data_IF_870377570174
#
_entry.id   IF_870377570174
#
_cell.length_a   1.000
_cell.length_b   1.000
_cell.length_c   1.000
_cell.angle_alpha   90.00
_cell.angle_beta   90.00
_cell.angle_gamma   90.00
#
_symmetry.space_group_name_H-M   'P 1'
#
loop_
_entity.id
_entity.type
_entity.pdbx_description
1 polymer ?
#
# COMPACT_ATOMS: atom_id res chain seq x y z
N UNK A 1 23.29 -23.41 -35.86
CA UNK A 1 21.99 -22.07 -35.93
C UNK A 1 21.98 -22.16 -34.03
N UNK A 2 22.14 -21.66 -33.52
CA UNK A 2 22.16 -21.67 -32.22
C UNK A 2 22.65 -20.63 -31.19
N UNK A 3 23.36 -19.69 -31.54
CA UNK A 3 24.51 -18.71 -30.80
C UNK A 3 23.39 -17.33 -30.61
N UNK A 4 23.12 -16.90 -31.61
CA UNK A 4 21.46 -15.82 -32.06
C UNK A 4 20.64 -15.92 -31.36
N UNK A 5 20.51 -16.97 -30.96
CA UNK A 5 18.55 -16.80 -30.11
C UNK A 5 19.16 -16.57 -28.51
N UNK A 6 20.26 -16.68 -28.12
CA UNK A 6 21.00 -16.63 -27.25
C UNK A 6 20.99 -15.50 -26.61
N UNK A 7 21.39 -14.65 -28.07
CA UNK A 7 22.42 -13.13 -27.40
C UNK A 7 20.77 -12.28 -27.88
N UNK A 8 19.90 -12.78 -28.03
CA UNK A 8 18.78 -11.57 -28.65
C UNK A 8 18.01 -12.23 -27.28
N UNK A 9 18.06 -13.28 -26.30
CA UNK A 9 16.92 -13.42 -25.31
C UNK A 9 18.09 -12.59 -24.11
N UNK A 10 18.54 -12.40 -24.11
CA UNK A 10 20.00 -11.14 -23.31
C UNK A 10 19.79 -9.84 -23.75
N UNK A 11 19.00 -9.45 -24.69
CA UNK A 11 19.04 -7.91 -24.61
C UNK A 11 17.48 -7.81 -23.80
N UNK A 12 16.67 -8.69 -23.38
CA UNK A 12 15.36 -8.71 -22.63
C UNK A 12 15.30 -9.04 -21.42
N UNK A 13 16.66 -8.98 -20.34
CA UNK A 13 16.49 -9.02 -19.11
C UNK A 13 18.04 -7.68 -18.72
N UNK A 14 16.93 -6.91 -17.86
CA UNK A 14 18.08 -5.62 -17.55
C UNK A 14 18.86 -6.61 -15.94
N UNK A 15 19.52 -8.05 -16.14
CA UNK A 15 20.44 -8.17 -15.06
C UNK A 15 21.57 -8.84 -15.23
N UNK A 16 22.63 -8.93 -14.98
CA UNK A 16 23.73 -9.41 -15.75
C UNK A 16 23.32 -11.10 -15.00
N UNK A 17 23.30 -12.03 -16.70
CA UNK A 17 23.31 -13.06 -15.99
C UNK A 17 24.23 -14.01 -14.87
N UNK A 18 25.09 -13.59 -14.72
CA UNK A 18 25.65 -14.61 -13.37
C UNK A 18 25.29 -14.05 -12.37
N UNK A 19 24.76 -12.61 -11.69
CA UNK A 19 23.77 -12.33 -10.66
C UNK A 19 22.67 -13.08 -11.00
N UNK A 20 21.95 -13.18 -11.78
CA UNK A 20 20.47 -14.53 -11.91
C UNK A 20 20.96 -15.33 -11.70
N UNK A 21 22.24 -16.51 -12.23
CA UNK A 21 22.41 -17.36 -11.65
C UNK A 21 22.84 -17.71 -10.09
N UNK A 22 23.44 -16.73 -9.82
CA UNK A 22 23.98 -16.76 -7.99
C UNK A 22 22.84 -16.92 -7.30
N UNK A 23 21.79 -15.91 -7.59
CA UNK A 23 20.45 -15.40 -6.96
C UNK A 23 19.91 -17.22 -7.15
N UNK A 24 19.48 -17.47 -7.82
CA UNK A 24 18.95 -18.97 -8.07
C UNK A 24 19.20 -19.72 -7.61
N UNK A 25 20.70 -20.39 -7.26
CA UNK A 25 21.35 -21.44 -6.12
C UNK A 25 21.24 -20.72 -5.10
N UNK A 26 20.88 -19.75 -4.69
CA UNK A 26 20.94 -19.03 -2.66
C UNK A 26 19.63 -19.09 -2.34
N UNK A 27 18.36 -18.84 -3.65
CA UNK A 27 16.85 -18.79 -3.62
C UNK A 27 16.50 -20.03 -2.71
N UNK A 28 16.91 -21.32 -2.69
CA UNK A 28 15.91 -22.38 -1.78
C UNK A 28 16.53 -21.79 0.12
N UNK A 29 17.66 -21.03 0.09
CA UNK A 29 18.02 -20.92 1.22
C UNK A 29 17.29 -19.26 1.71
N UNK A 30 16.81 -18.41 0.73
CA UNK A 30 16.16 -17.42 0.91
C UNK A 30 15.07 -17.64 2.07
N UNK A 31 14.55 -16.64 3.05
CA UNK A 31 13.19 -16.76 3.92
C UNK A 31 12.60 -15.39 2.85
N UNK A 32 11.37 -16.01 3.13
CA UNK A 32 10.58 -14.80 2.72
C UNK A 32 10.49 -13.88 3.47
N UNK A 33 10.49 -12.50 2.33
CA UNK A 33 10.12 -11.25 3.51
C UNK A 33 9.21 -10.69 3.53
N UNK A 34 8.96 -9.47 3.24
CA UNK A 34 6.99 -8.77 3.75
C UNK A 34 6.59 -8.83 2.42
N UNK A 35 5.37 -9.29 2.47
CA UNK A 35 4.33 -9.03 1.30
C UNK A 35 4.10 -7.75 0.96
N UNK A 36 4.95 -7.63 -0.36
CA UNK A 36 4.95 -6.75 -0.60
C UNK A 36 3.63 -5.83 -1.82
N UNK A 37 2.46 -7.14 -1.93
CA UNK A 37 1.76 -6.82 -2.65
C UNK A 37 0.47 -6.22 -2.03
N UNK A 38 -0.29 -4.65 -2.28
CA UNK A 38 -1.20 -4.65 -1.23
C UNK A 38 -2.43 -5.05 -1.02
N UNK A 39 -3.37 -4.85 -0.23
CA UNK A 39 -4.67 -5.56 -0.33
C UNK A 39 -5.51 -4.04 -0.24
N UNK A 40 -6.64 -4.15 -0.71
CA UNK A 40 -7.73 -3.17 -0.66
C UNK A 40 -7.91 -2.83 1.18
N UNK A 41 -7.91 -1.86 1.87
CA UNK A 41 -8.68 -1.69 2.68
C UNK A 41 -9.94 -0.84 3.11
N UNK A 42 -10.80 -1.95 3.13
CA UNK A 42 -12.28 -1.30 3.13
C UNK A 42 -12.64 -1.61 4.79
N UNK A 43 -13.25 -0.26 5.31
CA UNK A 43 -14.01 0.16 6.58
C UNK A 43 -15.66 -0.41 6.51
N UNK A 44 -15.69 -1.61 6.88
CA UNK A 44 -17.30 -1.97 6.69
C UNK A 44 -18.35 -1.60 7.49
N UNK A 45 -18.02 -1.45 8.75
CA UNK A 45 -18.38 -1.22 10.13
C UNK A 45 -17.80 -0.07 10.64
N UNK A 46 -18.93 1.09 10.97
CA UNK A 46 -18.57 1.84 12.01
C UNK A 46 -18.02 1.59 13.43
N UNK A 47 -17.02 2.12 13.66
CA UNK A 47 -16.09 1.52 15.14
C UNK A 47 -14.91 0.98 14.47
N UNK A 48 -15.25 0.63 13.47
CA UNK A 48 -14.02 -0.28 12.91
C UNK A 48 -12.59 0.23 12.66
N UNK A 49 -11.66 0.35 13.67
CA UNK A 49 -10.54 0.05 13.56
C UNK A 49 -9.47 -0.35 13.18
N UNK A 50 -8.22 0.07 12.72
CA UNK A 50 -7.00 -0.32 11.89
C UNK A 50 -5.54 0.20 12.59
N UNK A 51 -5.10 -0.60 13.37
CA UNK A 51 -3.70 0.00 14.07
C UNK A 51 -2.46 -0.20 13.08
N UNK A 52 -1.72 0.71 12.35
CA UNK A 52 -0.47 0.13 11.49
C UNK A 52 0.25 1.55 11.21
N UNK A 53 1.18 1.28 10.87
CA UNK A 53 1.78 2.00 9.94
C UNK A 53 2.00 2.60 8.24
N UNK A 54 1.86 4.67 8.63
CA UNK A 54 1.59 5.05 7.30
C UNK A 54 2.34 4.79 6.62
N UNK A 55 2.75 4.54 5.29
CA UNK A 55 3.56 3.82 4.62
C UNK A 55 3.58 5.30 3.12
N UNK A 56 2.93 6.21 3.46
CA UNK A 56 2.94 7.60 2.29
C UNK A 56 1.86 7.07 1.51
N UNK A 57 1.93 7.77 0.66
CA UNK A 57 0.84 7.95 -0.72
C UNK A 57 1.35 7.50 -2.14
N UNK A 58 0.82 6.37 -2.69
CA UNK A 58 1.11 5.56 -3.66
C UNK A 58 0.06 5.39 -5.10
N UNK A 59 0.42 5.82 -5.99
CA UNK A 59 -0.41 5.88 -6.97
C UNK A 59 -1.10 4.43 -7.59
N UNK A 60 -2.58 3.97 -7.77
CA UNK A 60 -3.10 2.69 -8.25
C UNK A 60 -3.35 3.29 -9.41
N UNK A 61 -3.76 2.49 -10.49
CA UNK A 61 -4.25 2.55 -11.84
C UNK A 61 -5.37 1.48 -11.34
N UNK A 62 -6.56 1.88 -11.20
CA UNK A 62 -7.68 1.29 -11.19
C UNK A 62 -8.78 1.57 -12.71
N UNK A 63 -8.91 0.27 -13.35
CA UNK A 63 -10.14 0.62 -14.34
C UNK A 63 -11.26 0.83 -14.39
N UNK A 64 -12.73 1.76 -14.12
CA UNK A 64 -13.89 2.02 -14.09
C UNK A 64 -14.52 0.83 -15.03
N UNK A 65 -15.24 0.34 -13.94
CA UNK A 65 -16.23 -0.70 -14.44
C UNK A 65 -17.00 -0.43 -15.61
N UNK A 66 -17.82 0.83 -15.65
CA UNK A 66 -18.37 1.31 -16.00
C UNK A 66 -18.17 1.87 -17.63
N UNK A 67 -16.99 2.82 -17.57
CA UNK A 67 -16.59 3.22 -18.71
C UNK A 67 -15.23 2.51 -19.47
N UNK A 68 -14.60 1.61 -19.01
CA UNK A 68 -13.75 1.23 -19.22
C UNK A 68 -12.26 1.82 -19.33
N UNK A 69 -12.57 3.30 -18.79
CA UNK A 69 -10.91 4.22 -18.72
C UNK A 69 -10.37 3.83 -17.24
N UNK A 70 -8.80 3.60 -17.94
CA UNK A 70 -7.99 3.82 -16.49
C UNK A 70 -7.86 4.70 -15.67
N UNK A 71 -8.47 4.62 -14.82
CA UNK A 71 -7.90 6.21 -13.61
C UNK A 71 -6.70 5.69 -12.88
N UNK A 72 -5.83 6.63 -12.54
CA UNK A 72 -4.69 6.67 -11.29
C UNK A 72 -5.31 7.60 -10.61
N UNK A 73 -5.57 6.58 -9.40
CA UNK A 73 -5.82 6.55 -7.66
C UNK A 73 -4.70 6.77 -7.00
N UNK A 74 -4.37 7.85 -6.05
CA UNK A 74 -3.95 8.53 -4.83
C UNK A 74 -4.38 7.37 -4.37
N UNK A 75 -3.69 7.24 -3.44
CA UNK A 75 -3.95 5.93 -2.40
C UNK A 75 -3.04 6.53 -0.92
N UNK A 76 -3.52 6.44 0.62
CA UNK A 76 -2.74 5.72 1.22
C UNK A 76 -2.19 4.31 1.51
N UNK A 77 -0.83 4.40 1.88
CA UNK A 77 -0.42 2.70 2.55
C UNK A 77 -0.16 2.93 3.66
N UNK A 78 -0.61 1.34 4.41
CA UNK A 78 -0.92 1.69 6.06
C UNK A 78 -0.20 -0.38 5.70
N UNK A 79 0.98 -0.19 6.94
CA UNK A 79 1.30 -1.90 7.26
C UNK A 79 0.94 -2.18 8.48
N UNK A 80 0.65 -3.13 8.63
CA UNK A 80 0.20 -3.69 10.28
C UNK A 80 0.91 -4.67 11.03
N UNK A 81 0.70 -4.92 12.04
CA UNK A 81 1.80 -5.71 12.88
C UNK A 81 2.58 -7.19 12.08
N UNK A 82 1.82 -7.50 11.20
CA UNK A 82 2.03 -8.97 10.75
C UNK A 82 3.02 -8.50 9.15
N UNK A 83 3.08 -6.88 9.02
CA UNK A 83 4.11 -6.95 7.84
C UNK A 83 2.82 -6.86 6.44
N UNK A 84 1.70 -6.99 6.98
CA UNK A 84 0.92 -6.61 5.71
C UNK A 84 0.08 -5.26 5.25
N UNK A 85 0.45 -5.53 3.90
CA UNK A 85 0.55 -3.72 3.41
C UNK A 85 -0.94 -3.95 2.56
N UNK A 86 -1.31 -2.85 2.92
CA UNK A 86 -2.81 -2.63 2.49
C UNK A 86 -3.01 -0.71 2.43
N UNK A 87 -4.23 -0.75 1.15
CA UNK A 87 -4.06 0.29 0.77
C UNK A 87 -5.65 0.93 0.82
N UNK A 88 -6.08 2.49 0.71
CA UNK A 88 -7.28 3.12 0.84
C UNK A 88 -7.30 4.26 0.00
N UNK A 89 -8.09 3.99 -1.42
CA UNK A 89 -8.07 5.09 -1.95
C UNK A 89 -9.23 6.33 -1.78
N UNK A 90 -10.00 6.27 -0.55
CA UNK A 90 -11.15 6.31 -0.66
C UNK A 90 -10.55 8.27 -0.36
N UNK A 91 -11.56 9.28 -0.78
CA UNK A 91 -11.02 10.47 -0.93
C UNK A 91 -10.83 11.20 -0.14
N UNK A 92 -11.70 10.87 1.15
CA UNK A 92 -11.82 11.61 2.58
C UNK A 92 -10.77 11.14 3.46
N UNK A 93 -10.13 9.56 3.04
CA UNK A 93 -9.19 9.25 3.83
C UNK A 93 -7.94 10.01 3.81
N UNK A 94 -7.67 9.73 2.03
CA UNK A 94 -5.98 10.19 2.11
C UNK A 94 -6.51 12.04 1.96
N UNK A 95 -7.66 12.62 1.92
CA UNK A 95 -7.92 13.73 1.96
C UNK A 95 -7.41 14.35 3.63
N UNK A 96 -7.61 13.57 4.28
CA UNK A 96 -7.50 13.84 5.89
C UNK A 96 -5.59 13.22 6.25
N UNK A 97 -5.43 12.12 5.95
CA UNK A 97 -3.70 11.91 5.56
C UNK A 97 -2.57 13.31 4.93
N UNK A 98 -3.41 13.96 3.90
CA UNK A 98 -2.47 14.80 3.35
C UNK A 98 -3.11 16.03 4.38
N UNK A 99 -3.89 16.64 4.90
CA UNK A 99 -4.04 17.54 5.99
C UNK A 99 -3.49 17.69 7.36
N UNK A 100 -2.75 16.42 7.87
CA UNK A 100 -2.94 16.09 9.03
C UNK A 100 -0.94 16.55 8.89
N UNK A 101 -0.36 16.30 7.79
CA UNK A 101 0.72 16.59 7.34
C UNK A 101 1.66 15.60 8.60
N UNK A 102 1.05 14.65 8.54
CA UNK A 102 1.82 13.02 9.01
C UNK A 102 3.39 12.35 8.34
N UNK A 103 4.06 12.35 9.09
CA UNK A 103 5.31 11.95 8.23
C UNK A 103 4.97 10.44 8.17
N UNK A 104 6.14 10.07 6.60
CA UNK A 104 5.86 8.63 6.01
C UNK A 104 6.53 8.04 7.66
N UNK A 105 5.90 6.74 7.98
CA UNK A 105 6.50 5.91 8.73
C UNK A 105 5.81 6.12 10.32
N UNK A 106 4.65 7.05 9.93
CA UNK A 106 4.25 7.30 11.14
C UNK A 106 3.36 6.07 11.66
N UNK A 107 3.29 6.12 13.14
CA UNK A 107 2.04 5.11 13.86
C UNK A 107 0.96 5.44 14.06
N UNK A 108 -0.17 5.16 13.50
CA UNK A 108 -1.49 5.38 13.48
C UNK A 108 -2.44 4.30 13.88
N UNK A 109 -3.76 4.92 14.39
CA UNK A 109 -5.00 3.93 14.60
C UNK A 109 -5.71 5.00 13.47
N UNK A 110 -6.70 4.33 12.99
CA UNK A 110 -7.79 4.93 11.88
C UNK A 110 -8.72 4.22 12.13
N UNK A 111 -10.25 5.05 12.68
CA UNK A 111 -11.17 4.65 13.24
C UNK A 111 -12.17 4.99 11.85
N UNK A 112 -12.80 4.34 11.54
CA UNK A 112 -14.32 4.49 10.57
C UNK A 112 -15.65 5.02 11.33
N UNK A 113 -16.22 6.34 11.26
CA UNK A 113 -16.66 6.99 12.55
C UNK A 113 -17.85 6.96 11.64
N UNK A 114 -18.39 6.36 10.79
CA UNK A 114 -19.83 6.58 10.02
C UNK A 114 -19.40 7.33 9.11
N UNK A 115 -21.10 7.81 8.37
CA UNK A 115 -21.11 8.36 6.81
C UNK A 115 -21.87 9.80 7.28
N UNK A 116 -20.98 10.61 6.34
CA UNK A 116 -21.42 12.18 6.41
C UNK A 116 -22.43 12.49 5.35
N UNK A 117 -23.98 12.89 5.07
CA UNK A 117 -25.04 13.23 4.40
C UNK A 117 -24.16 14.54 3.79
N UNK A 118 -23.56 14.56 2.18
CA UNK A 118 -23.07 15.83 1.53
C UNK A 118 -24.16 16.07 0.35
N UNK A 119 -24.04 17.10 -0.58
CA UNK A 119 -24.64 17.62 -1.62
C UNK A 119 -24.63 16.24 -2.86
N UNK A 120 -23.99 15.16 -2.75
CA UNK A 120 -24.33 14.27 -3.68
C UNK A 120 -23.52 13.17 -2.77
N UNK A 121 -24.65 12.49 -2.23
CA UNK A 121 -24.27 11.61 -1.40
C UNK A 121 -24.12 10.89 -0.26
N UNK A 122 -23.15 10.37 -0.11
CA UNK A 122 -22.70 9.66 1.86
C UNK A 122 -21.14 10.26 1.40
N UNK A 123 -20.96 10.34 2.00
CA UNK A 123 -19.21 10.60 2.95
C UNK A 123 -18.34 9.88 4.22
N UNK A 124 -17.60 8.91 4.07
CA UNK A 124 -17.41 8.19 5.15
C UNK A 124 -16.45 9.48 5.82
N UNK A 125 -16.91 8.91 7.22
CA UNK A 125 -15.98 9.99 7.99
C UNK A 125 -14.85 9.12 9.05
N UNK A 126 -13.67 9.49 8.89
CA UNK A 126 -12.38 8.72 9.81
C UNK A 126 -12.15 9.86 10.75
N UNK A 127 -11.43 8.80 11.67
CA UNK A 127 -11.01 9.38 12.86
C UNK A 127 -9.19 9.13 12.83
N UNK A 128 -8.55 9.67 12.94
CA UNK A 128 -6.43 9.50 12.44
C UNK A 128 -5.67 10.05 14.01
N UNK A 129 -6.15 9.11 14.39
CA UNK A 129 -5.10 8.99 15.75
C UNK A 129 -3.24 9.00 15.71
N UNK A 130 -2.25 9.51 15.89
CA UNK A 130 -1.29 9.06 15.84
C UNK A 130 -0.99 8.51 17.18
N UNK A 131 -0.28 7.56 17.02
CA UNK A 131 0.46 6.29 18.04
C UNK A 131 1.74 6.97 18.79
N UNK A 132 1.68 7.16 20.16
CA UNK A 132 2.36 7.35 20.63
C UNK A 132 2.78 6.34 21.70
N UNK A 133 4.34 6.77 21.85
CA UNK A 133 5.08 5.16 22.81
C UNK A 133 4.31 6.06 23.98
N UNK A 134 4.17 5.09 24.95
CA UNK A 134 4.54 5.34 26.12
C UNK A 134 5.58 5.68 26.70
N UNK A 135 5.88 6.64 27.45
CA UNK A 135 7.58 7.25 28.01
C UNK A 135 7.19 6.28 28.78
N UNK A 136 8.25 5.56 28.93
CA UNK A 136 8.80 5.24 30.36
C UNK A 136 8.58 6.05 31.19
N UNK A 137 8.14 6.42 32.33
CA UNK A 137 8.14 6.82 33.45
C UNK A 137 9.93 6.39 34.57
N UNK A 138 10.88 7.43 34.04
CA UNK A 138 12.01 7.21 34.32
C UNK A 138 11.75 7.48 36.12
#
# INVERSE_FOLDING_TARGET
MSDNALVEASKFFATNPAEMSATLAELPKMSTGMNIAPAYLEFEKEGQSVRGIFLGFMMQEFTDEQTGEIKNLECIGIMDDKQNVSINAGTALVGAFKSSQLAQFSPVEITYAGQKKVKRGYMKVYEIRPLIKATEKN
#
